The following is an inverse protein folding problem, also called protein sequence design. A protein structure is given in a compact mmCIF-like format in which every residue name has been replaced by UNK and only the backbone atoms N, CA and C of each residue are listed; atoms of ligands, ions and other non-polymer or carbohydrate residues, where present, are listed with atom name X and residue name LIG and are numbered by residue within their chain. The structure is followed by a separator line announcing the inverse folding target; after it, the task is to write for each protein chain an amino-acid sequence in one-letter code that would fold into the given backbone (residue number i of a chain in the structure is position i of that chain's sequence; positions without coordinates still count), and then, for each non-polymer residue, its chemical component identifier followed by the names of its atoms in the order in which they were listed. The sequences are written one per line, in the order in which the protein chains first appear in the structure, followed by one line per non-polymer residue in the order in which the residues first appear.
data_IF_852721591349
#
_entry.id   IF_852721591349
#
_cell.length_a   1.000
_cell.length_b   1.000
_cell.length_c   1.000
_cell.angle_alpha   90.00
_cell.angle_beta   90.00
_cell.angle_gamma   90.00
#
_symmetry.space_group_name_H-M   'P 1'
#
loop_
_entity.id
_entity.type
_entity.pdbx_description
1 polymer ?
#
# COMPACT_ATOMS: atom_id res chain seq x y z
N UNK A 1 -30.62 19.81 -4.33
CA UNK A 1 -30.45 20.71 -5.64
C UNK A 1 -30.01 19.49 -7.06
N UNK A 2 -30.20 19.49 -7.83
CA UNK A 2 -30.26 18.64 -9.48
C UNK A 2 -28.62 18.58 -10.09
N UNK A 3 -28.06 17.28 -9.36
CA UNK A 3 -27.02 16.88 -10.08
C UNK A 3 -26.91 17.22 -11.39
N UNK A 4 -26.07 18.21 -11.84
CA UNK A 4 -25.90 18.25 -13.55
C UNK A 4 -25.30 16.58 -14.15
N UNK A 5 -26.30 15.46 -14.56
CA UNK A 5 -25.87 14.48 -15.53
C UNK A 5 -24.18 15.04 -16.39
N UNK A 6 -23.72 14.16 -15.75
CA UNK A 6 -22.58 13.78 -16.57
C UNK A 6 -22.67 13.64 -17.99
N UNK A 7 -22.38 14.40 -19.05
CA UNK A 7 -22.22 13.62 -20.40
C UNK A 7 -21.20 13.63 -21.19
N UNK A 8 -20.38 11.78 -21.02
CA UNK A 8 -19.19 11.59 -21.54
C UNK A 8 -18.96 12.10 -23.09
N UNK A 9 -19.53 12.56 -23.88
CA UNK A 9 -19.56 12.91 -25.04
C UNK A 9 -18.95 14.49 -25.34
N UNK A 10 -20.11 14.77 -24.39
CA UNK A 10 -19.70 16.34 -24.49
C UNK A 10 -18.76 16.59 -23.44
N UNK A 11 -17.90 16.07 -22.88
CA UNK A 11 -16.72 15.93 -22.03
C UNK A 11 -15.67 15.59 -22.96
N UNK A 12 -15.68 15.00 -23.98
CA UNK A 12 -14.46 14.74 -24.80
C UNK A 12 -14.47 15.65 -25.88
N UNK A 13 -15.51 16.59 -26.05
CA UNK A 13 -14.94 17.62 -27.25
C UNK A 13 -14.89 18.81 -26.71
N UNK A 14 -15.10 19.08 -25.30
CA UNK A 14 -14.65 20.14 -24.66
C UNK A 14 -13.33 20.78 -24.48
N UNK A 15 -12.73 21.57 -25.52
CA UNK A 15 -11.17 22.05 -25.28
C UNK A 15 -10.48 22.42 -23.28
N UNK A 16 -9.69 21.92 -23.78
CA UNK A 16 -8.88 22.11 -22.52
C UNK A 16 -7.57 23.12 -23.11
N UNK A 17 -7.67 23.70 -22.30
CA UNK A 17 -6.49 24.90 -22.44
C UNK A 17 -5.67 25.22 -20.63
N UNK A 18 -4.96 24.17 -20.60
CA UNK A 18 -4.25 23.74 -19.10
C UNK A 18 -3.67 22.73 -19.58
N UNK A 19 -2.15 23.00 -18.93
CA UNK A 19 -1.04 21.79 -19.10
C UNK A 19 -1.62 21.47 -17.51
N UNK A 20 -1.23 19.60 -17.89
CA UNK A 20 -1.44 18.81 -16.90
C UNK A 20 0.01 18.61 -16.30
N UNK A 21 -0.17 18.63 -15.16
CA UNK A 21 0.82 17.75 -14.54
C UNK A 21 1.10 16.24 -15.24
N UNK A 22 2.49 16.03 -15.56
CA UNK A 22 2.64 14.87 -15.70
C UNK A 22 3.65 13.97 -14.90
N UNK A 23 3.91 14.33 -13.40
CA UNK A 23 4.37 13.30 -12.71
C UNK A 23 3.45 13.67 -11.28
N UNK A 24 3.36 12.60 -10.54
CA UNK A 24 2.54 12.40 -8.93
C UNK A 24 3.63 13.21 -8.08
N UNK A 25 3.09 13.58 -7.15
CA UNK A 25 3.63 14.57 -6.00
C UNK A 25 3.69 13.57 -4.66
N UNK A 26 4.59 13.02 -4.81
CA UNK A 26 4.89 11.54 -3.49
C UNK A 26 4.24 12.57 -1.85
N UNK A 27 3.72 11.59 -1.24
CA UNK A 27 3.81 12.02 0.02
C UNK A 27 5.21 12.20 0.44
N UNK A 28 4.89 12.93 1.28
CA UNK A 28 6.61 13.38 2.11
C UNK A 28 7.10 12.20 2.84
N UNK A 29 8.77 12.14 2.95
CA UNK A 29 9.24 11.05 3.94
C UNK A 29 8.88 11.06 5.10
N UNK A 30 8.20 10.45 5.68
CA UNK A 30 7.90 10.29 7.58
C UNK A 30 7.32 8.84 8.19
N UNK A 31 7.03 8.92 9.42
CA UNK A 31 5.90 8.26 9.93
C UNK A 31 4.94 8.84 9.81
N UNK A 32 3.67 8.18 9.61
CA UNK A 32 2.20 8.60 9.81
C UNK A 32 1.53 7.59 10.26
N UNK A 33 0.09 8.20 10.49
CA UNK A 33 -0.98 7.48 11.02
C UNK A 33 -1.39 6.51 9.31
N UNK A 34 -1.86 5.14 9.41
CA UNK A 34 -2.83 4.83 8.17
C UNK A 34 -3.53 4.09 8.90
N UNK A 35 -4.96 3.87 8.27
CA UNK A 35 -5.85 3.14 8.28
C UNK A 35 -5.59 1.95 7.48
N UNK A 36 -5.56 0.73 7.82
CA UNK A 36 -5.72 -0.41 6.41
C UNK A 36 -6.67 -0.65 5.85
N UNK A 37 -7.34 -0.30 4.64
CA UNK A 37 -8.42 -0.42 3.92
C UNK A 37 -8.92 -1.23 2.99
N UNK A 38 -7.73 -2.36 2.57
CA UNK A 38 -7.74 -3.07 1.36
C UNK A 38 -6.12 -4.29 1.84
N UNK A 39 -6.32 -5.25 1.71
CA UNK A 39 -5.85 -6.50 1.23
C UNK A 39 -5.54 -7.27 0.12
N UNK A 40 -5.04 -7.25 -0.54
CA UNK A 40 -4.77 -7.87 -1.76
C UNK A 40 -3.55 -8.91 -2.24
N UNK A 41 -3.81 -9.89 -2.71
CA UNK A 41 -2.55 -11.06 -2.93
C UNK A 41 -2.54 -11.09 -4.50
N UNK A 42 -0.98 -10.90 -5.16
CA UNK A 42 -0.66 -11.70 -6.47
C UNK A 42 0.67 -12.49 -6.68
N UNK A 43 0.45 -12.61 -7.70
CA UNK A 43 0.99 -14.24 -7.92
C UNK A 43 2.12 -13.54 -8.94
N UNK A 44 3.45 -13.32 -8.31
CA UNK A 44 4.51 -12.75 -9.80
C UNK A 44 6.13 -13.76 -9.95
N UNK A 45 6.32 -13.54 -11.19
CA UNK A 45 7.15 -14.70 -11.34
C UNK A 45 8.83 -13.85 -10.85
N UNK A 46 10.14 -14.47 -10.74
CA UNK A 46 11.16 -14.17 -9.97
C UNK A 46 11.71 -12.99 -11.04
N UNK A 47 11.64 -11.77 -10.85
CA UNK A 47 12.74 -11.01 -11.74
C UNK A 47 14.32 -11.16 -12.00
N UNK A 48 14.90 -11.98 -10.90
CA UNK A 48 16.32 -12.41 -11.81
C UNK A 48 16.11 -13.64 -12.55
N UNK A 49 16.66 -14.31 -13.29
CA UNK A 49 17.21 -15.16 -13.71
C UNK A 49 16.88 -16.63 -13.24
N UNK A 50 17.74 -16.24 -12.49
CA UNK A 50 17.80 -17.90 -11.27
C UNK A 50 16.47 -18.17 -10.54
N UNK A 51 15.34 -17.41 -10.32
CA UNK A 51 14.28 -17.32 -9.96
C UNK A 51 12.96 -16.83 -10.68
N UNK A 52 13.09 -17.18 -12.21
CA UNK A 52 12.39 -16.39 -13.38
C UNK A 52 10.93 -17.46 -13.73
N UNK A 53 11.67 -18.74 -13.25
CA UNK A 53 10.03 -19.47 -13.52
C UNK A 53 9.99 -20.10 -12.06
N UNK A 54 10.08 -19.57 -10.90
CA UNK A 54 9.24 -19.26 -9.45
C UNK A 54 8.38 -18.57 -9.66
N UNK A 55 7.57 -19.02 -9.10
CA UNK A 55 6.37 -18.13 -8.61
C UNK A 55 6.16 -18.00 -7.26
N UNK A 56 5.94 -16.65 -6.69
CA UNK A 56 6.36 -16.18 -5.88
C UNK A 56 4.87 -15.50 -5.44
N UNK A 57 4.18 -15.71 -4.07
CA UNK A 57 2.62 -14.69 -3.57
C UNK A 57 3.54 -13.39 -2.66
N UNK A 58 2.55 -12.64 -3.18
CA UNK A 58 3.20 -11.21 -2.68
C UNK A 58 1.63 -10.52 -2.07
N UNK A 59 1.48 -10.04 -0.73
CA UNK A 59 0.63 -9.44 -0.33
C UNK A 59 0.95 -8.05 -0.11
N UNK A 60 -0.51 -7.73 -0.63
CA UNK A 60 -0.47 -5.76 -0.63
C UNK A 60 -1.29 -5.22 0.50
N UNK A 61 -0.82 -4.61 1.07
CA UNK A 61 -1.95 -3.97 2.27
C UNK A 61 -1.71 -2.42 2.01
N UNK A 62 -3.05 -2.33 1.37
CA UNK A 62 -3.63 -0.43 0.74
C UNK A 62 -3.77 0.20 2.22
N UNK A 63 -3.31 1.30 2.66
CA UNK A 63 -2.95 2.33 3.61
C UNK A 63 -3.52 3.57 2.87
N UNK A 64 -4.93 3.91 4.39
CA UNK A 64 -4.88 5.14 3.95
C UNK A 64 -4.48 6.06 4.99
N UNK A 65 -3.84 7.49 4.60
CA UNK A 65 -3.09 8.14 5.68
C UNK A 65 -4.27 8.92 6.58
N UNK A 66 -4.07 9.25 7.58
CA UNK A 66 -5.27 9.96 8.26
C UNK A 66 -4.77 11.26 8.32
N UNK A 67 -5.31 11.84 7.14
CA UNK A 67 -5.03 13.05 6.98
C UNK A 67 -5.57 14.14 8.02
N UNK A 68 -6.36 14.18 8.90
CA UNK A 68 -6.69 15.26 9.78
C UNK A 68 -5.50 15.57 10.55
N UNK A 69 -4.55 14.70 10.98
CA UNK A 69 -3.20 14.93 11.82
C UNK A 69 -2.30 15.40 11.20
N UNK A 70 -2.05 15.61 10.14
CA UNK A 70 -0.97 16.16 8.89
C UNK A 70 -1.53 16.81 7.58
N UNK A 71 -2.11 17.79 8.77
CA UNK A 71 -2.08 18.96 7.39
C UNK A 71 -1.22 19.37 6.61
N UNK A 72 -0.08 19.25 7.19
CA UNK A 72 1.21 19.82 6.15
C UNK A 72 1.18 18.93 4.48
N UNK A 73 1.43 17.55 4.87
CA UNK A 73 0.98 16.38 3.98
C UNK A 73 -0.13 16.73 2.78
N UNK A 74 -1.25 17.20 3.05
CA UNK A 74 -2.35 17.66 2.50
C UNK A 74 -1.74 18.97 1.29
N UNK A 75 -0.99 19.82 2.61
CA UNK A 75 -0.51 20.98 1.61
C UNK A 75 0.71 20.84 0.49
N UNK A 76 1.34 19.58 0.87
CA UNK A 76 2.64 19.67 -0.20
C UNK A 76 2.23 18.64 -1.12
N UNK A 77 0.96 17.42 -0.89
CA UNK A 77 -0.03 17.03 -2.07
C UNK A 77 -0.21 17.44 -2.86
N UNK A 78 -1.20 18.56 -2.26
CA UNK A 78 -2.85 18.66 -3.25
C UNK A 78 -3.70 17.96 -3.13
N UNK A 79 -3.54 17.23 -2.20
CA UNK A 79 -4.64 15.98 -2.31
C UNK A 79 -5.05 15.65 -1.16
N UNK A 80 -6.60 15.40 -0.83
CA UNK A 80 -7.82 15.17 -0.45
C UNK A 80 -8.35 13.43 0.19
N UNK A 81 -6.97 12.85 -0.24
CA UNK A 81 -6.97 11.58 0.09
C UNK A 81 -5.53 11.09 -0.53
N UNK A 82 -4.90 10.54 0.49
CA UNK A 82 -3.54 9.60 0.43
C UNK A 82 -3.48 8.37 0.61
N UNK A 83 -3.31 7.38 -0.30
CA UNK A 83 -3.61 6.21 -0.40
C UNK A 83 -2.17 5.36 -0.68
N UNK A 84 -1.32 4.69 -0.10
CA UNK A 84 0.13 4.54 -0.06
C UNK A 84 -0.16 2.61 0.20
N UNK A 85 0.44 1.63 -0.04
CA UNK A 85 0.80 0.35 -0.08
C UNK A 85 2.22 -0.41 0.68
N UNK A 86 2.03 -0.92 1.69
CA UNK A 86 2.67 -1.47 2.44
C UNK A 86 2.60 -3.35 1.68
N UNK A 87 4.10 -3.46 0.52
CA UNK A 87 3.65 -4.70 -0.45
C UNK A 87 4.87 -5.12 0.46
N UNK A 88 4.42 -6.95 0.56
CA UNK A 88 5.59 -7.96 0.98
C UNK A 88 5.51 -9.40 0.33
N UNK A 89 6.50 -10.26 0.33
CA UNK A 89 6.55 -11.68 0.06
C UNK A 89 6.23 -12.34 1.08
N UNK A 90 5.32 -13.36 0.91
CA UNK A 90 4.71 -14.39 1.70
C UNK A 90 5.65 -15.56 1.45
N UNK A 91 6.06 -16.07 2.49
CA UNK A 91 6.28 -17.67 2.30
C UNK A 91 5.22 -18.51 2.28
N UNK A 92 5.20 -19.66 1.14
CA UNK A 92 4.24 -20.00 1.46
C UNK A 92 4.74 -22.10 1.43
N UNK A 93 4.49 -23.04 2.24
CA UNK A 93 4.98 -23.74 2.14
C UNK A 93 4.39 -24.87 1.05
N UNK A 94 5.30 -25.09 0.29
CA UNK A 94 5.02 -25.79 -1.39
C UNK A 94 4.19 -27.41 -0.85
N UNK A 95 4.69 -27.71 0.10
CA UNK A 95 3.61 -29.30 0.34
C UNK A 95 1.83 -28.72 0.59
N UNK A 96 1.91 -27.70 1.31
CA UNK A 96 0.56 -27.21 1.79
C UNK A 96 -0.06 -26.37 0.68
N UNK A 97 0.46 -25.43 0.73
CA UNK A 97 -0.06 -24.58 0.03
C UNK A 97 -0.23 -23.15 1.12
N UNK A 98 0.42 -23.66 1.88
CA UNK A 98 -0.75 -22.24 3.06
C UNK A 98 0.59 -21.83 3.71
N UNK A 99 0.28 -20.88 4.51
CA UNK A 99 1.19 -20.21 5.23
C UNK A 99 2.80 -20.73 5.95
N UNK A 100 3.89 -20.50 5.69
CA UNK A 100 5.23 -21.08 6.13
C UNK A 100 5.43 -20.44 7.33
N UNK A 101 5.16 -21.28 8.74
CA UNK A 101 4.94 -20.66 9.87
C UNK A 101 6.39 -21.17 10.91
N UNK A 102 7.48 -21.46 9.92
CA UNK A 102 8.85 -22.25 10.44
C UNK A 102 9.58 -20.55 10.86
N UNK A 103 10.35 -21.09 11.81
CA UNK A 103 11.32 -20.04 12.39
C UNK A 103 12.17 -19.22 11.43
N UNK A 104 11.57 -17.62 10.96
CA UNK A 104 12.45 -17.05 10.19
C UNK A 104 11.75 -17.16 8.69
N UNK A 105 10.03 -17.43 8.66
CA UNK A 105 9.74 -17.15 7.91
C UNK A 105 8.61 -16.10 7.90
N UNK A 106 8.21 -15.46 6.83
CA UNK A 106 6.90 -14.73 7.08
C UNK A 106 7.20 -13.50 8.19
N UNK A 107 8.21 -12.97 7.95
CA UNK A 107 9.20 -11.90 9.58
C UNK A 107 8.01 -10.82 9.24
N UNK A 108 7.76 -9.87 7.85
CA UNK A 108 6.98 -9.04 6.99
C UNK A 108 5.83 -8.65 7.61
N UNK A 109 5.36 -10.57 7.41
CA UNK A 109 3.79 -10.57 8.32
C UNK A 109 3.74 -10.65 9.59
N UNK A 110 4.68 -11.02 10.20
CA UNK A 110 5.13 -10.91 11.58
C UNK A 110 4.59 -9.34 12.02
N UNK A 111 5.45 -8.76 11.47
CA UNK A 111 5.83 -7.35 12.15
C UNK A 111 4.55 -6.64 11.60
N UNK A 112 4.07 -7.10 10.68
CA UNK A 112 2.04 -6.15 10.44
C UNK A 112 1.42 -6.51 11.58
N UNK A 113 1.35 -7.90 11.50
CA UNK A 113 0.19 -8.42 12.83
C UNK A 113 1.07 -7.86 14.08
N UNK A 114 2.14 -8.01 14.74
CA UNK A 114 2.52 -6.93 15.93
C UNK A 114 2.37 -5.19 15.95
N UNK A 115 2.66 -5.00 14.57
CA UNK A 115 2.06 -3.52 14.61
C UNK A 115 0.47 -3.22 14.92
N UNK A 116 -0.57 -4.23 14.26
CA UNK A 116 -1.75 -4.14 14.93
C UNK A 116 -2.32 -5.09 16.11
N UNK A 117 -1.51 -5.77 16.97
CA UNK A 117 -1.52 -6.33 18.35
C UNK A 117 -2.28 -7.70 17.51
N UNK A 118 -1.95 -8.26 16.60
CA UNK A 118 -2.44 -9.82 16.29
C UNK A 118 -1.41 -10.61 16.06
N UNK A 119 -0.16 -10.54 16.70
CA UNK A 119 1.05 -11.18 16.40
C UNK A 119 0.75 -12.62 17.73
N UNK A 120 0.05 -12.99 17.90
CA UNK A 120 -0.44 -14.17 18.90
C UNK A 120 -0.82 -15.38 18.01
N UNK A 121 -0.66 -16.58 18.90
CA UNK A 121 -1.21 -18.46 18.56
C UNK A 121 -3.12 -17.80 18.60
N UNK A 122 -3.58 -17.06 18.66
CA UNK A 122 -4.91 -17.12 17.85
C UNK A 122 -5.07 -17.51 16.61
N UNK A 123 -6.35 -17.79 16.36
CA UNK A 123 -6.75 -18.00 14.81
C UNK A 123 -6.89 -16.93 14.22
N UNK A 124 -6.54 -16.59 13.47
CA UNK A 124 -5.90 -14.84 12.37
C UNK A 124 -6.32 -15.41 10.93
N UNK A 125 -6.96 -14.42 10.23
CA UNK A 125 -6.69 -14.12 9.04
C UNK A 125 -6.46 -12.67 8.57
N UNK A 126 -6.10 -12.65 7.34
CA UNK A 126 -5.75 -11.40 6.26
C UNK A 126 -6.91 -10.52 6.66
N UNK A 127 -8.14 -10.55 6.52
CA UNK A 127 -9.25 -9.98 6.60
C UNK A 127 -9.05 -9.03 8.07
N UNK A 128 -8.71 -9.76 9.05
CA UNK A 128 -8.54 -8.52 10.48
C UNK A 128 -7.84 -7.54 10.52
N UNK A 129 -7.01 -7.56 9.26
CA UNK A 129 -6.19 -6.70 9.18
C UNK A 129 -6.92 -5.31 8.93
N UNK A 130 -7.90 -5.32 8.20
CA UNK A 130 -8.69 -4.25 7.62
C UNK A 130 -9.20 -3.31 8.48
N UNK A 131 -9.30 -1.90 8.83
CA UNK A 131 -9.73 -1.24 9.30
C UNK A 131 -8.70 -0.72 10.38
N UNK A 132 -7.98 -2.02 10.70
CA UNK A 132 -6.70 -1.67 11.61
C UNK A 132 -5.62 -0.49 11.36
N UNK A 133 -5.79 0.18 12.76
CA UNK A 133 -4.63 1.83 12.33
C UNK A 133 -3.17 1.07 12.28
N UNK A 134 -1.94 1.58 11.76
CA UNK A 134 -0.81 1.35 11.71
C UNK A 134 0.07 3.16 11.89
N UNK A 135 1.55 3.10 12.88
CA UNK A 135 2.42 3.64 11.71
C UNK A 135 3.39 2.98 11.07
N UNK A 136 3.08 3.76 9.42
CA UNK A 136 3.73 3.07 8.26
C UNK A 136 4.74 4.52 8.19
N UNK A 137 5.99 4.04 8.22
CA UNK A 137 7.67 5.06 7.89
C UNK A 137 6.99 4.77 6.05
N UNK A 138 6.84 6.00 5.62
CA UNK A 138 6.98 6.50 4.13
C UNK A 138 8.18 6.61 3.68
N UNK A 139 8.60 5.75 2.53
CA UNK A 139 9.87 6.26 1.74
C UNK A 139 9.07 6.56 0.11
N UNK A 140 10.68 7.25 -0.10
CA UNK A 140 10.28 7.16 -1.96
C UNK A 140 11.04 6.22 -2.56
N UNK A 141 10.62 5.55 -3.77
CA UNK A 141 10.93 4.54 -4.87
C UNK A 141 11.17 5.56 -5.84
N UNK A 142 12.47 5.61 -6.41
CA UNK A 142 12.57 5.93 -7.86
C UNK A 142 12.24 4.44 -8.76
N UNK A 143 11.36 5.41 -9.99
CA UNK A 143 11.09 5.11 -10.59
C UNK A 143 11.92 4.95 -11.61
N UNK A 144 11.65 4.03 -12.81
CA UNK A 144 12.58 3.75 -14.21
C UNK A 144 12.31 5.06 -14.79
N UNK A 145 11.55 5.91 -15.09
CA UNK A 145 10.99 7.08 -15.78
C UNK A 145 11.75 8.68 -15.03
N UNK A 146 12.75 8.35 -13.86
CA UNK A 146 12.80 9.05 -12.74
C UNK A 146 12.39 9.63 -11.76
N UNK A 147 10.70 9.42 -11.75
CA UNK A 147 9.68 9.89 -11.04
C UNK A 147 9.97 9.12 -9.38
N UNK A 148 9.70 9.92 -8.14
CA UNK A 148 9.80 9.23 -7.45
C UNK A 148 8.02 8.68 -7.07
N UNK A 149 7.89 7.46 -6.28
CA UNK A 149 6.56 7.06 -5.66
C UNK A 149 6.94 7.00 -4.15
N UNK A 150 5.89 7.37 -3.69
CA UNK A 150 5.57 6.95 -1.88
C UNK A 150 5.54 5.42 -1.73
N UNK A 151 5.77 4.90 -0.79
CA UNK A 151 5.57 3.71 -0.17
C UNK A 151 6.00 3.55 1.06
N UNK A 152 5.15 2.22 1.51
CA UNK A 152 5.50 2.22 3.41
C UNK A 152 6.22 1.07 3.53
N UNK A 153 7.62 1.01 3.51
CA UNK A 153 8.30 0.14 4.10
C UNK A 153 8.95 -0.72 5.49
N UNK A 154 8.42 -0.04 6.60
CA UNK A 154 7.83 -0.01 7.47
C UNK A 154 6.95 0.10 8.72
N UNK A 155 6.60 -1.15 9.55
CA UNK A 155 5.20 -0.70 10.25
C UNK A 155 5.68 -0.80 11.45
N UNK A 156 4.94 -0.13 12.54
CA UNK A 156 5.07 -0.12 13.66
C UNK A 156 3.37 0.16 14.39
N UNK A 157 3.86 -0.33 15.64
CA UNK A 157 2.46 -0.16 15.96
C UNK A 157 1.46 1.61 16.56
N UNK A 158 0.77 1.68 16.60
CA UNK A 158 0.07 3.04 17.30
C UNK A 158 -0.06 3.20 18.88
N UNK A 159 0.95 4.15 19.43
CA UNK A 159 0.97 4.26 20.53
C UNK A 159 -0.38 4.66 21.60
#
# INVERSE_FOLDING_TARGET
MARTAFDPQVFAQTAIKAQLDTEIIPCPVGDYKFTIIKVDFRQNKGAKEETKDRVFTSCDVTCELDIGLYPEVVEATKRDKIILRHGFLLDINEETGLLDVEAGKNVNLGRLREAVGQNDDSEWTFNQLIGQPIIGHVTHRTMPNGNATAEIDRVAQVD
#
